data_IF_978162284332
#
_entry.id   IF_978162284332
#
_cell.length_a   1.000
_cell.length_b   1.000
_cell.length_c   1.000
_cell.angle_alpha   90.00
_cell.angle_beta   90.00
_cell.angle_gamma   90.00
#
_symmetry.space_group_name_H-M   'P 1'
#
loop_
_entity.id
_entity.type
_entity.pdbx_description
1 polymer ?
#
# COMPACT_ATOMS: atom_id res chain seq x y z
N UNK A 1 -28.17 -12.19 -4.97
CA UNK A 1 -28.06 -11.93 -4.83
C UNK A 1 -27.98 -11.90 -4.63
N UNK A 2 -27.38 -11.93 -5.08
CA UNK A 2 -27.09 -11.79 -4.77
C UNK A 2 -26.59 -11.63 -4.99
N UNK A 3 -26.72 -11.62 -5.08
CA UNK A 3 -26.11 -11.81 -4.77
C UNK A 3 -25.52 -11.97 -5.06
N UNK A 4 -25.48 -11.60 -4.79
CA UNK A 4 -24.92 -11.51 -4.70
C UNK A 4 -24.32 -11.99 -4.69
N UNK A 5 -24.14 -11.76 -4.23
CA UNK A 5 -23.68 -12.87 -4.22
C UNK A 5 -23.41 -12.69 -3.97
N UNK A 6 -23.29 -12.64 -4.14
CA UNK A 6 -23.23 -12.69 -4.05
C UNK A 6 -22.64 -12.71 -3.24
N UNK A 7 -22.17 -12.99 -3.26
CA UNK A 7 -21.21 -12.59 -2.63
C UNK A 7 -21.25 -12.74 -3.09
N UNK A 8 -21.26 -12.30 -3.09
CA UNK A 8 -20.08 -12.69 -3.02
C UNK A 8 -19.13 -12.64 -3.18
N UNK A 9 -18.76 -13.62 -4.02
CA UNK A 9 -17.40 -13.49 -4.21
C UNK A 9 -16.44 -12.32 -4.56
N UNK A 10 -16.87 -12.09 -5.65
CA UNK A 10 -16.23 -10.52 -6.41
C UNK A 10 -16.16 -9.69 -5.23
N UNK A 11 -16.85 -9.81 -3.97
CA UNK A 11 -16.36 -8.68 -3.06
C UNK A 11 -15.05 -9.23 -2.69
N UNK A 12 -15.56 -10.42 -2.61
CA UNK A 12 -14.33 -11.22 -1.32
C UNK A 12 -12.68 -10.61 -2.20
N UNK A 13 -13.18 -10.54 -3.33
CA UNK A 13 -11.56 -10.59 -4.19
C UNK A 13 -10.99 -9.16 -4.30
N UNK A 14 -12.31 -8.27 -4.48
CA UNK A 14 -11.42 -6.40 -3.50
C UNK A 14 -10.34 -6.69 -2.77
N UNK A 15 -9.12 -6.00 -3.34
CA UNK A 15 -8.14 -5.59 -2.76
C UNK A 15 -8.32 -4.79 -1.71
N UNK A 16 -7.60 -4.37 -0.87
CA UNK A 16 -8.00 -4.20 0.55
C UNK A 16 -6.99 -3.27 0.77
N UNK A 17 -6.72 -1.79 1.09
CA UNK A 17 -5.51 -0.55 0.52
C UNK A 17 -6.18 0.23 1.46
N UNK A 18 -5.20 0.62 2.00
CA UNK A 18 -4.81 2.16 3.19
C UNK A 18 -3.57 2.49 2.69
N UNK A 19 -3.85 3.89 2.13
CA UNK A 19 -3.10 5.00 2.06
C UNK A 19 -2.78 6.05 3.22
N UNK A 20 -1.52 6.06 3.19
CA UNK A 20 -1.14 7.30 3.74
C UNK A 20 0.02 8.58 3.14
N UNK A 21 -0.85 9.91 2.97
CA UNK A 21 -0.23 10.76 1.87
C UNK A 21 -0.71 12.26 2.53
N UNK A 22 0.23 12.81 2.75
CA UNK A 22 -0.04 14.14 3.48
C UNK A 22 -0.25 15.24 2.63
N UNK A 23 -0.66 15.04 1.27
CA UNK A 23 -1.08 15.97 0.32
C UNK A 23 -2.10 15.40 0.30
N UNK A 24 -3.23 16.47 0.75
CA UNK A 24 -5.15 16.36 0.36
C UNK A 24 -5.43 16.09 -0.73
N UNK A 25 -4.82 16.73 -1.46
CA UNK A 25 -5.69 16.81 -3.11
C UNK A 25 -4.93 15.37 -3.84
N UNK A 26 -3.47 15.10 -3.58
CA UNK A 26 -3.19 14.20 -4.28
C UNK A 26 -3.91 12.87 -3.63
N UNK A 27 -3.75 12.78 -2.55
CA UNK A 27 -4.45 11.60 -1.99
C UNK A 27 -5.84 11.27 -2.27
N UNK A 28 -6.45 12.61 -2.16
CA UNK A 28 -8.51 12.21 -3.17
C UNK A 28 -8.15 11.70 -4.62
N UNK A 29 -7.66 12.16 -5.06
CA UNK A 29 -7.32 11.27 -6.41
C UNK A 29 -6.85 10.03 -6.77
N UNK A 30 -5.47 9.32 -5.80
CA UNK A 30 -5.18 8.62 -5.94
C UNK A 30 -5.91 7.69 -5.41
N UNK A 31 -6.88 8.05 -4.49
CA UNK A 31 -8.00 6.71 -3.50
C UNK A 31 -8.94 6.75 -4.80
N UNK A 32 -9.43 8.13 -5.02
CA UNK A 32 -10.70 7.90 -6.54
C UNK A 32 -9.84 7.16 -7.76
N UNK A 33 -8.66 6.80 -7.98
CA UNK A 33 -7.89 5.95 -8.89
C UNK A 33 -8.32 4.86 -8.98
N UNK A 34 -7.65 4.11 -7.24
CA UNK A 34 -7.90 2.75 -7.24
C UNK A 34 -9.16 2.29 -6.95
N UNK A 35 -10.18 2.99 -6.31
CA UNK A 35 -11.35 2.79 -6.49
C UNK A 35 -11.66 2.16 -7.85
N UNK A 36 -12.10 2.79 -8.65
CA UNK A 36 -12.30 3.06 -10.13
C UNK A 36 -11.98 1.53 -10.28
N UNK A 37 -10.29 0.97 -10.46
CA UNK A 37 -9.85 -0.15 -10.70
C UNK A 37 -10.54 -0.91 -9.68
N UNK A 38 -11.63 -0.99 -8.81
CA UNK A 38 -12.30 -1.84 -7.86
C UNK A 38 -11.63 -2.19 -6.38
N UNK A 39 -10.59 -1.22 -6.42
CA UNK A 39 -9.81 -1.56 -5.19
C UNK A 39 -11.15 -0.96 -4.04
N UNK A 40 -10.56 -1.80 -2.48
CA UNK A 40 -11.13 -1.54 -1.57
C UNK A 40 -10.49 -0.29 -0.83
N UNK A 41 -10.88 1.00 -0.37
CA UNK A 41 -9.53 1.75 0.11
C UNK A 41 -10.28 1.75 1.10
N UNK A 42 -9.97 1.14 2.42
CA UNK A 42 -10.67 0.59 3.82
C UNK A 42 -10.29 2.34 4.61
N UNK A 43 -8.85 2.89 4.05
CA UNK A 43 -8.78 4.18 5.12
C UNK A 43 -7.42 5.10 4.07
N UNK A 44 -7.75 6.22 4.40
CA UNK A 44 -6.43 6.99 4.22
C UNK A 44 -6.46 8.46 4.58
N UNK A 45 -5.05 8.54 4.81
CA UNK A 45 -4.95 9.22 6.03
C UNK A 45 -3.62 10.16 6.00
N UNK A 46 -3.29 11.46 6.51
CA UNK A 46 -2.35 12.18 6.56
C UNK A 46 -1.43 11.34 7.50
N UNK A 47 0.33 11.63 7.59
CA UNK A 47 0.62 11.24 8.34
C UNK A 47 1.02 11.39 9.56
N UNK A 48 0.16 12.31 10.25
CA UNK A 48 0.06 13.00 11.17
C UNK A 48 -0.90 11.78 12.43
N UNK A 49 -1.53 10.96 11.46
CA UNK A 49 -2.77 10.45 11.88
C UNK A 49 -1.62 9.01 12.57
N UNK A 50 -2.41 8.01 13.49
CA UNK A 50 -1.85 6.89 13.53
C UNK A 50 -2.12 5.90 12.92
N UNK A 51 -1.21 5.99 12.07
CA UNK A 51 -1.67 4.66 11.00
C UNK A 51 -1.11 3.18 11.32
N UNK A 52 -0.24 2.90 12.45
CA UNK A 52 -0.24 2.21 12.76
C UNK A 52 -1.18 1.21 13.17
N UNK A 53 -2.20 2.20 14.29
CA UNK A 53 -3.41 1.48 14.96
C UNK A 53 -4.51 1.74 13.76
N UNK A 54 -4.37 2.21 12.81
CA UNK A 54 -5.48 1.93 11.86
C UNK A 54 -4.94 0.73 11.09
N UNK A 55 -4.04 0.88 10.79
CA UNK A 55 -3.69 -0.88 10.28
C UNK A 55 -4.13 -1.69 11.36
N UNK A 56 -3.80 -1.88 12.17
CA UNK A 56 -3.96 -2.91 13.29
C UNK A 56 -5.50 -3.26 12.68
N UNK A 57 -6.47 -2.15 13.51
CA UNK A 57 -7.82 -2.52 13.67
C UNK A 57 -8.51 -2.31 12.12
N UNK A 58 -7.90 -2.08 10.87
CA UNK A 58 -9.03 -2.46 10.13
C UNK A 58 -8.00 -3.73 8.94
N UNK A 59 -6.87 -4.45 9.14
CA UNK A 59 -6.22 -5.23 8.49
C UNK A 59 -6.11 -5.19 7.12
N UNK A 60 -5.76 -3.97 6.46
CA UNK A 60 -5.79 -3.85 5.21
C UNK A 60 -4.23 -4.86 4.40
N UNK A 61 -4.96 -5.20 3.12
CA UNK A 61 -3.99 -6.44 2.65
C UNK A 61 -2.42 -5.48 2.29
N UNK A 62 -2.60 -4.57 1.76
CA UNK A 62 -1.45 -3.22 1.63
C UNK A 62 -1.78 -2.04 1.86
N UNK A 63 -0.67 -1.32 2.80
CA UNK A 63 0.05 0.28 2.51
C UNK A 63 0.99 1.13 1.84
N UNK A 64 -0.47 1.57 1.22
CA UNK A 64 0.70 2.53 0.65
C UNK A 64 1.17 3.88 1.00
N UNK A 65 2.33 4.15 1.11
CA UNK A 65 2.92 5.45 1.76
C UNK A 65 3.69 6.03 0.95
N UNK A 66 3.45 7.70 1.10
CA UNK A 66 4.02 8.69 -0.08
C UNK A 66 5.35 8.70 0.65
N UNK A 67 5.93 9.32 0.16
CA UNK A 67 7.60 9.11 0.83
C UNK A 67 8.39 10.10 -0.11
N UNK A 68 9.17 11.05 0.88
CA UNK A 68 10.03 12.37 0.26
C UNK A 68 11.33 12.03 0.76
N UNK A 69 12.46 12.26 -0.39
CA UNK A 69 13.82 12.00 0.24
C UNK A 69 14.17 12.77 1.31
N UNK A 70 13.28 13.74 1.59
CA UNK A 70 13.88 14.89 2.77
C UNK A 70 13.04 14.81 4.11
N UNK A 71 11.97 14.03 3.94
CA UNK A 71 11.25 14.02 5.11
C UNK A 71 11.28 12.39 5.58
N UNK A 72 11.31 12.03 6.77
CA UNK A 72 11.87 10.36 7.31
C UNK A 72 10.65 10.21 7.95
N UNK A 73 9.30 10.78 8.39
CA UNK A 73 8.10 10.25 8.61
C UNK A 73 7.74 9.15 8.00
N UNK A 74 7.09 9.40 6.56
CA UNK A 74 6.53 8.17 6.22
C UNK A 74 7.63 6.90 6.02
N UNK A 75 8.74 6.81 5.97
CA UNK A 75 9.59 6.13 6.17
C UNK A 75 9.78 5.15 7.66
N UNK A 76 9.80 5.96 8.96
CA UNK A 76 9.10 5.68 9.96
C UNK A 76 8.06 4.62 10.26
N UNK A 77 7.41 5.23 9.40
CA UNK A 77 5.64 5.03 9.62
C UNK A 77 5.72 3.41 8.77
N UNK A 78 6.23 2.96 7.67
CA UNK A 78 6.74 2.00 6.94
C UNK A 78 7.47 1.26 7.64
N UNK A 79 8.20 1.56 8.17
CA UNK A 79 8.99 0.35 9.04
C UNK A 79 8.28 0.29 10.78
N UNK A 80 7.02 0.68 11.23
CA UNK A 80 6.58 0.44 12.21
C UNK A 80 5.34 -0.46 11.48
N UNK A 81 4.82 -0.56 10.19
CA UNK A 81 4.03 -1.29 9.87
C UNK A 81 4.56 -2.63 9.45
N UNK A 82 5.91 -2.56 9.00
CA UNK A 82 6.78 -3.60 8.63
C UNK A 82 6.59 -4.74 10.11
N UNK A 83 7.08 -3.95 10.95
CA UNK A 83 7.08 -4.78 12.32
C UNK A 83 5.83 -5.41 13.13
N UNK A 84 4.52 -5.37 12.54
CA UNK A 84 3.77 -5.61 13.00
C UNK A 84 3.66 -7.20 13.13
N UNK A 85 3.36 -7.89 13.84
CA UNK A 85 3.08 -9.43 13.81
C UNK A 85 2.07 -10.05 12.78
N UNK A 86 1.40 -9.67 12.35
CA UNK A 86 0.76 -9.82 10.77
C UNK A 86 0.91 -8.77 10.28
N UNK A 87 2.05 -8.59 9.50
CA UNK A 87 2.27 -7.14 8.63
C UNK A 87 1.57 -6.67 6.96
N UNK A 88 1.02 -6.16 6.74
CA UNK A 88 0.88 -5.81 5.23
C UNK A 88 1.67 -5.72 4.29
N UNK A 89 1.61 -5.83 2.93
CA UNK A 89 2.63 -5.63 2.35
C UNK A 89 2.80 -3.91 2.48
N UNK A 90 3.59 -3.62 2.58
CA UNK A 90 3.90 -2.04 2.85
C UNK A 90 4.87 -1.15 1.77
N UNK A 91 4.33 -0.66 0.71
CA UNK A 91 4.65 0.08 -0.42
C UNK A 91 5.00 1.16 -0.56
N UNK A 92 5.98 1.80 -0.95
CA UNK A 92 6.53 2.94 -0.51
C UNK A 92 6.35 3.81 -2.39
N UNK A 93 5.57 5.22 -2.10
CA UNK A 93 5.26 5.58 -3.42
C UNK A 93 6.32 7.06 -3.26
N UNK A 94 6.06 7.47 -4.29
CA UNK A 94 6.49 9.17 -4.58
C UNK A 94 6.53 9.72 -5.40
N UNK A 95 6.14 11.09 -5.95
CA UNK A 95 6.22 11.82 -7.14
C UNK A 95 7.47 11.66 -7.60
N UNK A 96 8.86 11.40 -6.39
CA UNK A 96 9.92 12.13 -6.60
C UNK A 96 10.61 10.71 -7.46
N UNK A 97 11.58 10.95 -8.50
CA UNK A 97 12.30 9.46 -8.97
C UNK A 97 12.66 8.81 -7.59
N UNK A 98 13.34 7.68 -7.97
CA UNK A 98 13.36 6.71 -7.25
C UNK A 98 15.21 6.71 -6.74
N UNK A 99 15.82 7.46 -7.85
CA UNK A 99 17.18 7.89 -7.94
C UNK A 99 17.03 8.94 -6.85
N UNK A 100 16.42 9.77 -6.92
CA UNK A 100 16.87 11.10 -5.43
C UNK A 100 16.53 10.31 -3.96
N UNK A 101 16.22 8.97 -3.76
CA UNK A 101 16.46 8.59 -2.76
C UNK A 101 17.37 7.78 -1.95
N UNK A 102 18.53 7.17 -3.23
CA UNK A 102 19.67 7.20 -2.50
C UNK A 102 19.27 5.54 -2.05
N UNK A 103 20.07 4.90 -0.75
CA UNK A 103 19.79 4.05 -0.06
C UNK A 103 18.47 3.82 0.73
N UNK A 104 17.77 4.94 0.53
CA UNK A 104 17.23 4.94 1.27
C UNK A 104 15.74 4.44 1.30
N UNK A 105 15.39 3.42 0.06
CA UNK A 105 14.91 2.61 -0.61
C UNK A 105 15.23 1.21 -0.18
N UNK A 106 16.12 1.01 0.29
CA UNK A 106 16.82 -0.44 0.08
C UNK A 106 15.76 -0.99 1.55
N UNK A 107 15.51 -2.27 0.74
CA UNK A 107 14.32 -3.12 2.00
C UNK A 107 13.41 -2.85 1.17
N UNK A 108 12.94 -1.88 1.01
CA UNK A 108 11.81 -1.49 0.64
C UNK A 108 10.86 -1.70 -0.78
N UNK A 109 10.06 -2.07 -0.82
CA UNK A 109 9.14 -2.29 -2.17
C UNK A 109 8.43 -0.55 -2.45
N UNK A 110 9.30 -0.59 -3.42
CA UNK A 110 9.08 1.18 -4.44
C UNK A 110 8.32 1.03 -5.56
N UNK A 111 7.23 1.98 -5.69
CA UNK A 111 6.36 1.93 -7.12
C UNK A 111 6.14 3.39 -6.99
N UNK A 112 6.71 4.19 -7.99
CA UNK A 112 6.51 5.60 -8.37
C UNK A 112 4.86 6.14 -8.53
N UNK A 113 4.39 7.33 -8.20
CA UNK A 113 3.17 7.42 -7.82
C UNK A 113 2.47 7.09 -9.63
N UNK A 114 2.97 6.90 -10.62
CA UNK A 114 2.73 7.50 -11.82
C UNK A 114 2.38 5.91 -12.62
N UNK A 115 2.90 4.73 -11.93
CA UNK A 115 3.52 3.12 -12.16
C UNK A 115 2.25 2.08 -11.15
N UNK A 116 1.89 3.06 -10.31
CA UNK A 116 0.60 2.51 -8.93
C UNK A 116 -0.50 2.22 -9.22
N UNK A 117 -0.86 1.04 -9.42
CA UNK A 117 -2.31 0.43 -9.98
C UNK A 117 -2.74 -0.78 -9.15
N UNK A 118 -3.87 -0.56 -9.42
CA UNK A 118 -4.72 -1.92 -8.69
C UNK A 118 -4.09 -3.12 -8.88
N UNK A 119 -3.61 -3.36 -10.15
CA UNK A 119 -3.32 -5.22 -10.75
C UNK A 119 -1.90 -4.62 -10.07
N UNK A 120 -0.62 -3.75 -9.73
CA UNK A 120 0.12 -3.69 -9.29
C UNK A 120 0.51 -4.48 -8.17
N UNK A 121 -0.47 -3.27 -7.39
CA UNK A 121 -0.56 -3.52 -5.64
C UNK A 121 -1.09 -5.01 -5.22
N UNK A 122 -1.86 -5.70 -5.92
CA UNK A 122 -2.78 -7.19 -5.95
C UNK A 122 -1.51 -8.58 -6.73
N UNK A 123 -0.70 -8.22 -7.29
CA UNK A 123 0.37 -8.66 -7.53
C UNK A 123 1.35 -8.94 -6.30
N UNK A 124 1.65 -7.88 -5.94
CA UNK A 124 2.32 -7.83 -4.48
C UNK A 124 1.63 -8.44 -3.48
N UNK A 125 0.97 -8.28 -3.24
CA UNK A 125 -0.02 -8.90 -1.89
C UNK A 125 -0.32 -9.79 -1.78
N UNK A 126 -0.63 -10.21 -2.95
CA UNK A 126 -1.34 -11.78 -3.41
C UNK A 126 -0.46 -12.58 -4.09
N UNK A 127 1.00 -12.61 -3.99
CA UNK A 127 1.78 -13.44 -4.36
C UNK A 127 2.55 -13.82 -3.81
N UNK A 128 2.12 -14.96 -2.60
CA UNK A 128 2.23 -15.82 -1.28
C UNK A 128 3.93 -16.51 -2.12
N UNK A 129 3.79 -17.04 -2.92
CA UNK A 129 5.13 -17.58 -3.78
C UNK A 129 5.92 -17.03 -3.52
N UNK A 130 6.19 -15.60 -4.02
CA UNK A 130 7.46 -15.29 -4.24
C UNK A 130 8.33 -14.95 -2.71
N UNK A 131 7.06 -14.96 -2.19
CA UNK A 131 7.97 -15.07 -1.01
C UNK A 131 8.98 -15.96 -0.98
N UNK A 132 8.98 -16.15 -1.39
CA UNK A 132 9.82 -16.59 -1.42
C UNK A 132 11.24 -17.20 -2.34
N UNK A 133 10.01 -17.02 -2.46
CA UNK A 133 10.69 -17.41 -2.38
C UNK A 133 11.39 -17.31 -3.33
N UNK A 134 11.56 -16.70 -3.95
CA UNK A 134 12.09 -16.55 -3.86
C UNK A 134 12.86 -17.08 -3.93
N UNK A 135 12.91 -17.19 -4.07
CA UNK A 135 13.71 -17.21 -3.95
C UNK A 135 14.08 -16.96 -4.29
N UNK A 136 14.89 -17.60 -4.41
CA UNK A 136 15.35 -17.94 -4.50
C UNK A 136 16.21 -18.19 -5.12
N UNK A 137 16.16 -18.29 -5.19
CA UNK A 137 16.83 -17.95 -5.37
C UNK A 137 17.26 -18.05 -5.76
N UNK A 138 17.89 -18.30 -5.84
CA UNK A 138 17.81 -18.16 -5.78
C UNK A 138 18.06 -18.13 -6.15
#
# INVERSE_FOLDING_TARGET
MRTGTPGSPGRNDALRIMIIDDHEISRAAFCALLRSEGADVVADLGAGHDAVAMARALRPEAVIVDVTPAAGTGFGIARRLRALPAPPIVILTSSTDRTRFGSQLDGHVFITKADICSAAIARLARSPGTDGLESPDP
#
